data_IF_913822295762
#
_entry.id   IF_913822295762
#
_cell.length_a   1.000
_cell.length_b   1.000
_cell.length_c   1.000
_cell.angle_alpha   90.00
_cell.angle_beta   90.00
_cell.angle_gamma   90.00
#
_symmetry.space_group_name_H-M   'P 1'
#
loop_
_entity.id
_entity.type
_entity.pdbx_description
1 polymer ?
#
# COMPACT_ATOMS: atom_id res chain seq x y z
N UNK A 1 26.83 -52.01 -34.80
CA UNK A 1 25.84 -50.72 -34.83
C UNK A 1 25.54 -50.65 -32.79
N UNK A 2 26.22 -49.37 -33.13
CA UNK A 2 26.89 -48.80 -31.75
C UNK A 2 25.57 -47.56 -31.35
N UNK A 3 24.41 -47.81 -30.80
CA UNK A 3 23.37 -46.40 -30.60
C UNK A 3 23.76 -46.68 -29.26
N UNK A 4 24.20 -45.84 -28.70
CA UNK A 4 24.01 -44.95 -27.02
C UNK A 4 22.83 -44.11 -26.62
N UNK A 5 22.02 -44.40 -25.81
CA UNK A 5 20.81 -43.48 -25.70
C UNK A 5 21.58 -42.07 -25.14
N UNK A 6 20.77 -40.60 -25.56
CA UNK A 6 20.69 -39.62 -25.65
C UNK A 6 20.38 -38.74 -24.60
N UNK A 7 20.87 -38.80 -23.15
CA UNK A 7 19.88 -38.00 -21.86
C UNK A 7 19.52 -36.47 -22.52
N UNK A 8 18.25 -36.71 -22.31
CA UNK A 8 17.28 -35.51 -22.50
C UNK A 8 17.09 -34.86 -21.35
N UNK A 9 17.93 -33.57 -20.55
CA UNK A 9 17.78 -32.74 -19.56
C UNK A 9 16.82 -32.04 -20.31
N UNK A 10 15.68 -31.85 -19.77
CA UNK A 10 14.38 -30.97 -19.94
C UNK A 10 14.70 -29.39 -18.23
N UNK A 11 15.01 -28.49 -19.01
CA UNK A 11 15.61 -27.49 -17.92
C UNK A 11 13.95 -26.54 -18.21
N UNK A 12 13.14 -26.95 -17.30
CA UNK A 12 11.63 -26.54 -17.12
C UNK A 12 12.08 -24.73 -15.93
N UNK A 13 12.58 -23.83 -17.26
CA UNK A 13 12.90 -22.34 -16.19
C UNK A 13 11.50 -21.97 -16.16
N UNK A 14 11.44 -22.14 -14.40
CA UNK A 14 10.58 -21.45 -13.16
C UNK A 14 10.73 -20.45 -13.54
N UNK A 15 9.82 -19.37 -14.43
CA UNK A 15 9.61 -17.77 -14.42
C UNK A 15 9.22 -17.18 -13.16
N UNK A 16 10.31 -17.47 -12.04
CA UNK A 16 9.67 -16.63 -10.55
C UNK A 16 8.91 -15.14 -11.40
N UNK A 17 8.58 -14.53 -11.05
CA UNK A 17 7.95 -13.26 -10.95
C UNK A 17 7.95 -12.90 -9.83
N UNK A 18 9.14 -12.28 -9.45
CA UNK A 18 9.92 -11.01 -8.24
C UNK A 18 8.83 -10.47 -8.35
N UNK A 19 7.52 -10.12 -7.72
CA UNK A 19 6.40 -8.95 -7.45
C UNK A 19 8.04 -8.03 -6.61
N UNK A 20 8.66 -7.14 -7.35
CA UNK A 20 9.48 -6.31 -6.77
C UNK A 20 8.55 -5.30 -5.64
N UNK A 21 9.06 -5.37 -4.62
CA UNK A 21 8.15 -4.81 -3.23
C UNK A 21 9.06 -3.12 -3.98
N UNK A 22 7.94 -2.12 -4.32
CA UNK A 22 8.18 -0.59 -4.77
C UNK A 22 9.06 -0.12 -3.71
N UNK A 23 9.31 -0.79 -2.23
CA UNK A 23 9.91 -0.16 -1.21
C UNK A 23 11.23 -1.03 -1.01
N UNK A 24 12.29 -1.53 -1.81
CA UNK A 24 13.05 -2.15 -1.47
C UNK A 24 14.38 -1.34 -0.98
N UNK A 25 13.72 -0.13 -0.80
CA UNK A 25 15.23 0.59 -0.30
C UNK A 25 15.24 0.35 1.64
N UNK A 26 16.69 0.29 2.01
CA UNK A 26 17.13 -0.40 3.17
C UNK A 26 16.51 1.24 4.39
N UNK A 27 16.06 2.03 4.06
CA UNK A 27 15.11 3.08 4.83
C UNK A 27 14.34 2.44 5.56
N UNK A 28 14.83 3.17 6.94
CA UNK A 28 13.69 2.72 8.14
C UNK A 28 12.13 3.80 8.31
N UNK A 29 11.38 2.71 7.85
CA UNK A 29 10.09 3.33 7.85
C UNK A 29 9.01 3.37 8.72
N UNK A 30 8.44 4.16 8.90
CA UNK A 30 7.54 4.58 9.94
C UNK A 30 6.08 4.39 8.97
N UNK A 31 4.78 4.03 10.01
CA UNK A 31 3.18 3.73 10.00
C UNK A 31 2.86 5.33 10.17
N UNK A 32 2.47 5.71 8.86
CA UNK A 32 1.81 7.29 9.55
C UNK A 32 0.30 7.00 8.84
N UNK A 33 -0.55 6.29 8.67
CA UNK A 33 -1.44 5.61 8.72
C UNK A 33 -2.11 4.52 7.80
N UNK A 34 -3.73 4.05 7.91
CA UNK A 34 -4.09 2.86 7.89
C UNK A 34 -5.32 3.80 6.38
N UNK A 35 -5.73 2.65 5.44
CA UNK A 35 -6.74 3.05 4.63
C UNK A 35 -7.47 1.68 4.00
N UNK A 36 -8.72 1.99 3.94
CA UNK A 36 -9.05 1.07 3.27
C UNK A 36 -9.16 1.05 1.78
N UNK A 37 -9.03 0.37 1.06
CA UNK A 37 -8.81 0.49 -0.37
C UNK A 37 -9.39 -1.01 -1.61
N UNK A 38 -9.56 -0.62 -2.64
CA UNK A 38 -10.04 -1.77 -3.22
C UNK A 38 -8.37 -2.77 -4.31
N UNK A 39 -8.34 -3.95 -4.19
CA UNK A 39 -7.45 -4.70 -4.59
C UNK A 39 -6.73 -3.93 -5.97
N UNK A 40 -7.74 -3.41 -6.91
CA UNK A 40 -7.26 -3.10 -7.85
C UNK A 40 -6.79 -1.79 -7.91
N UNK A 41 -7.00 -0.64 -6.95
CA UNK A 41 -6.45 0.36 -6.42
C UNK A 41 -5.15 -0.03 -5.45
N UNK A 42 -4.88 -0.73 -4.87
CA UNK A 42 -3.87 -1.79 -3.91
C UNK A 42 -2.61 -1.55 -5.21
N UNK A 43 -3.13 -2.04 -6.26
CA UNK A 43 -2.12 -3.37 -7.11
C UNK A 43 -1.52 -1.84 -8.14
N UNK A 44 -2.58 -0.61 -8.32
CA UNK A 44 -2.14 0.51 -9.14
C UNK A 44 -1.18 1.34 -8.07
N UNK A 45 -0.97 1.60 -6.72
CA UNK A 45 -0.61 2.36 -6.26
C UNK A 45 0.86 1.45 -5.49
N UNK A 46 0.93 0.26 -5.63
CA UNK A 46 1.68 -0.43 -5.98
C UNK A 46 2.98 -0.31 -6.98
N UNK A 47 2.67 -0.21 -7.86
CA UNK A 47 2.94 -0.76 -9.13
C UNK A 47 3.17 1.17 -9.30
N UNK A 48 2.68 2.28 -8.70
CA UNK A 48 3.24 3.58 -9.38
C UNK A 48 4.27 4.04 -7.76
N UNK A 49 4.12 3.22 -6.60
CA UNK A 49 5.13 3.69 -5.97
C UNK A 49 4.28 5.14 -4.95
N UNK A 50 3.71 5.32 -5.33
CA UNK A 50 2.74 6.58 -4.80
C UNK A 50 1.12 6.62 -4.66
N UNK A 51 0.25 7.05 -4.09
CA UNK A 51 -0.92 7.25 -4.30
C UNK A 51 -1.86 7.64 -5.64
N UNK A 52 -2.26 6.87 -6.12
CA UNK A 52 -2.66 7.31 -7.14
C UNK A 52 -3.44 8.31 -7.57
N UNK A 53 -3.99 8.99 -7.99
CA UNK A 53 -5.28 9.65 -8.64
C UNK A 53 -5.94 9.43 -9.53
N UNK A 54 -7.03 8.18 -9.43
CA UNK A 54 -7.67 7.48 -10.25
C UNK A 54 -9.56 7.54 -10.28
N UNK A 55 -10.37 7.01 -10.65
CA UNK A 55 -11.72 7.22 -10.37
C UNK A 55 -11.56 6.69 -8.93
N UNK A 56 -11.28 6.24 -7.98
CA UNK A 56 -10.97 5.93 -7.03
C UNK A 56 -11.21 6.85 -6.16
N UNK A 57 -10.07 7.66 -6.18
CA UNK A 57 -10.34 9.17 -5.46
C UNK A 57 -12.02 9.94 -6.23
N UNK A 58 -12.28 9.47 -7.02
CA UNK A 58 -13.32 10.56 -7.80
C UNK A 58 -15.31 9.86 -6.95
N UNK A 59 -14.51 9.22 -6.50
CA UNK A 59 -15.88 8.55 -5.56
C UNK A 59 -15.64 8.47 -4.20
N UNK A 60 -17.14 8.86 -3.31
CA UNK A 60 -16.77 8.91 -1.82
C UNK A 60 -16.69 7.48 -1.36
N UNK A 61 -15.73 6.69 -1.54
CA UNK A 61 -15.45 5.50 -1.48
C UNK A 61 -15.87 4.85 0.46
N UNK A 62 -16.13 5.77 1.14
CA UNK A 62 -16.72 5.59 2.25
C UNK A 62 -17.25 6.98 2.63
N UNK A 63 -18.66 6.85 3.01
CA UNK A 63 -19.82 7.82 3.60
C UNK A 63 -19.26 8.80 4.69
N UNK A 64 -17.80 8.50 4.80
CA UNK A 64 -17.16 10.29 5.66
C UNK A 64 -16.26 10.80 4.97
N UNK A 65 -15.62 10.68 3.67
CA UNK A 65 -14.92 11.73 3.08
C UNK A 65 -15.66 12.84 2.57
N UNK A 66 -15.15 13.76 3.40
CA UNK A 66 -15.70 15.32 3.21
C UNK A 66 -15.36 15.88 1.77
N UNK A 67 -14.32 15.38 0.94
CA UNK A 67 -14.23 15.64 -0.58
C UNK A 67 -13.20 14.65 -1.49
N UNK A 68 -12.63 15.22 -1.82
CA UNK A 68 -11.70 15.29 -2.87
C UNK A 68 -10.55 14.49 -2.30
N UNK A 69 -9.66 13.19 -2.10
CA UNK A 69 -8.28 13.30 -1.21
C UNK A 69 -8.00 12.12 -1.20
N UNK A 70 -6.98 11.17 -0.80
CA UNK A 70 -6.49 9.83 -0.13
C UNK A 70 -6.71 10.01 1.97
N UNK A 71 -8.20 9.66 1.85
CA UNK A 71 -7.90 9.78 3.47
C UNK A 71 -7.67 8.44 4.25
N UNK A 72 -7.21 8.55 5.67
CA UNK A 72 -6.68 7.64 6.40
C UNK A 72 -6.40 7.78 7.83
N UNK A 73 -7.13 6.73 8.67
CA UNK A 73 -6.65 6.77 10.09
C UNK A 73 -5.57 6.06 10.65
N UNK A 74 -5.67 6.19 11.62
CA UNK A 74 -4.38 6.40 12.69
C UNK A 74 -4.56 4.75 13.15
N UNK A 75 -5.60 4.07 13.06
CA UNK A 75 -5.81 3.01 14.04
C UNK A 75 -6.27 2.02 12.50
N UNK A 76 -5.78 0.65 12.31
CA UNK A 76 -6.64 -0.40 11.27
C UNK A 76 -8.13 -0.19 11.61
N UNK A 77 -8.68 -0.48 12.92
CA UNK A 77 -9.79 -0.74 13.33
C UNK A 77 -11.20 0.96 13.13
N UNK A 78 -10.14 1.44 13.10
CA UNK A 78 -11.10 2.69 12.89
C UNK A 78 -11.94 3.17 11.34
N UNK A 79 -11.68 2.51 10.53
CA UNK A 79 -12.48 2.37 9.44
C UNK A 79 -13.07 0.54 9.03
N UNK A 80 -14.00 0.65 8.92
CA UNK A 80 -14.99 -0.67 8.74
C UNK A 80 -14.69 -0.50 7.04
N UNK A 81 -13.69 -2.06 6.50
CA UNK A 81 -13.39 -2.30 5.52
C UNK A 81 -14.60 -2.94 5.18
N UNK A 82 -15.58 -3.45 4.16
CA UNK A 82 -16.02 -4.14 3.26
C UNK A 82 -15.74 -5.78 2.99
N UNK A 83 -16.70 -6.36 2.78
CA UNK A 83 -16.13 -7.73 2.46
C UNK A 83 -14.84 -8.15 1.52
N UNK A 84 -14.35 -6.96 0.22
CA UNK A 84 -13.68 -7.51 -0.72
C UNK A 84 -12.79 -6.41 -0.63
N UNK A 85 -12.53 -5.59 0.63
CA UNK A 85 -11.89 -4.32 0.46
C UNK A 85 -9.91 -4.65 0.91
N UNK A 86 -9.24 -4.27 1.00
CA UNK A 86 -7.52 -4.40 1.53
C UNK A 86 -7.64 -3.22 2.36
N UNK A 87 -6.91 -3.29 3.60
CA UNK A 87 -6.39 -2.89 4.63
C UNK A 87 -4.55 -2.00 4.13
N UNK A 88 -4.62 -0.93 3.28
CA UNK A 88 -3.59 -0.56 2.46
C UNK A 88 -2.75 -0.05 3.65
N UNK A 89 -1.57 -0.30 4.11
CA UNK A 89 -1.11 0.87 5.39
C UNK A 89 0.14 1.74 4.80
N UNK A 90 -0.35 2.96 5.74
CA UNK A 90 0.71 4.21 4.37
C UNK A 90 1.94 4.21 5.47
N UNK A 91 3.01 4.18 4.57
CA UNK A 91 4.40 4.10 5.21
C UNK A 91 5.11 5.56 5.02
N UNK A 92 5.85 6.36 5.58
CA UNK A 92 6.48 7.30 5.19
C UNK A 92 8.50 6.81 5.81
N UNK A 93 9.04 7.43 4.95
CA UNK A 93 10.92 7.52 5.33
C UNK A 93 10.52 8.09 6.94
N UNK A 94 11.12 7.27 7.78
CA UNK A 94 10.86 7.60 9.07
C UNK A 94 12.10 9.05 9.36
N UNK A 95 13.34 8.89 8.57
CA UNK A 95 14.09 10.57 8.79
C UNK A 95 13.64 11.44 8.15
N UNK A 96 12.99 11.28 7.11
CA UNK A 96 12.11 12.68 6.13
C UNK A 96 10.71 12.83 7.23
N UNK A 97 10.11 11.88 8.05
CA UNK A 97 9.42 12.29 8.62
C UNK A 97 9.54 13.01 9.78
N UNK A 98 10.40 12.64 10.52
CA UNK A 98 10.66 12.86 11.88
C UNK A 98 11.33 14.77 11.51
N UNK A 99 11.90 15.17 10.16
CA UNK A 99 13.00 16.36 10.01
C UNK A 99 11.27 17.18 9.70
N UNK A 100 10.18 16.56 9.16
CA UNK A 100 9.14 17.44 8.71
C UNK A 100 8.43 18.05 9.80
N UNK A 101 8.45 19.68 9.49
CA UNK A 101 7.25 20.43 10.09
C UNK A 101 5.79 20.19 10.16
N UNK A 102 5.83 19.58 11.60
CA UNK A 102 4.37 19.42 12.38
C UNK A 102 3.77 20.47 13.20
N UNK A 103 2.59 20.62 12.62
CA UNK A 103 1.91 21.69 13.29
C UNK A 103 1.08 20.96 14.78
N UNK A 104 1.50 21.60 15.88
CA UNK A 104 0.63 20.88 16.71
C UNK A 104 -0.59 21.67 16.75
N UNK A 105 -1.81 21.37 16.91
CA UNK A 105 -3.05 22.02 17.20
C UNK A 105 -3.85 21.39 18.33
N UNK A 106 -3.45 23.00 19.48
CA UNK A 106 -4.34 21.97 20.95
C UNK A 106 -5.51 21.97 20.91
N UNK A 107 -6.07 20.81 21.34
CA UNK A 107 -8.22 21.32 21.33
C UNK A 107 -7.92 20.92 22.59
N UNK A 108 -9.09 21.79 22.94
CA UNK A 108 -9.62 21.52 24.64
C UNK A 108 -10.66 20.31 24.24
N UNK A 109 -10.15 19.57 25.79
CA UNK A 109 -10.68 17.88 25.51
C UNK A 109 -12.49 18.20 26.69
N UNK A 110 -13.30 19.24 26.24
CA UNK A 110 -14.51 20.06 26.74
C UNK A 110 -14.98 18.77 26.60
N UNK A 111 -15.22 17.93 27.26
CA UNK A 111 -16.15 17.10 27.44
C UNK A 111 -17.61 18.15 28.31
N UNK A 112 -18.50 18.39 27.58
CA UNK A 112 -19.82 18.83 27.92
C UNK A 112 -20.97 17.51 28.13
#
# INVERSE_FOLDING_TARGET
MLLSPIKRLSVSALLAVSHANPFSDNRERVTIGYRVCSEAEARATIAAGHPTYGWWNNKPHHVLSVGWGTYSALNPDDWKALYNEWFCVVQADKEEWDKAPKAKIPEFDGKK
#
